data_IF_384129810665
#
_entry.id   IF_384129810665
#
_cell.length_a   1.000
_cell.length_b   1.000
_cell.length_c   1.000
_cell.angle_alpha   90.00
_cell.angle_beta   90.00
_cell.angle_gamma   90.00
#
_symmetry.space_group_name_H-M   'P 1'
#
loop_
_entity.id
_entity.type
_entity.pdbx_description
1 polymer ?
#
# COMPACT_ATOMS: atom_id res chain seq x y z
N UNK A 1 12.74 16.10 1.47
CA UNK A 1 11.90 17.24 1.13
C UNK A 1 10.90 17.05 2.67
N UNK A 2 10.77 16.59 3.55
CA UNK A 2 9.66 16.86 4.52
C UNK A 2 10.34 17.27 6.04
N UNK A 3 11.20 17.11 5.77
CA UNK A 3 12.41 17.60 7.39
C UNK A 3 12.12 19.01 7.57
N UNK A 4 12.16 20.01 6.42
CA UNK A 4 12.37 21.03 5.86
C UNK A 4 11.56 21.65 6.07
N UNK A 5 9.69 21.12 5.73
CA UNK A 5 8.42 21.91 6.42
C UNK A 5 7.94 20.94 8.13
N UNK A 6 8.77 20.67 8.20
CA UNK A 6 8.49 19.87 9.92
C UNK A 6 6.64 19.46 9.83
N UNK A 7 6.26 18.99 8.67
CA UNK A 7 4.71 18.16 8.49
C UNK A 7 4.95 17.28 9.97
N UNK A 8 3.24 17.63 10.03
CA UNK A 8 2.86 16.90 11.33
C UNK A 8 2.70 15.61 10.84
N UNK A 9 1.65 14.77 9.52
CA UNK A 9 1.25 14.10 9.39
C UNK A 9 1.84 13.72 8.03
N UNK A 10 1.76 12.62 7.73
CA UNK A 10 1.94 11.73 6.58
C UNK A 10 0.69 10.58 6.23
N UNK A 11 0.16 11.33 5.52
CA UNK A 11 -1.08 10.28 4.90
C UNK A 11 -0.64 9.96 3.37
N UNK A 12 -0.61 8.40 3.17
CA UNK A 12 -0.52 7.76 2.41
C UNK A 12 -1.95 7.11 1.45
N UNK A 13 -2.87 7.53 0.13
CA UNK A 13 -3.60 7.26 -0.28
C UNK A 13 -3.86 6.50 -1.11
N UNK A 14 -4.64 5.67 -0.82
CA UNK A 14 -4.71 4.57 -1.94
C UNK A 14 -6.90 5.01 -2.66
N UNK A 15 -6.83 4.79 -3.95
CA UNK A 15 -8.28 4.69 -4.47
C UNK A 15 -8.60 3.50 -5.28
N UNK A 16 -10.00 3.46 -5.66
CA UNK A 16 -10.43 2.09 -6.18
C UNK A 16 -10.42 2.75 -8.11
N UNK A 17 -10.36 1.61 -8.71
CA UNK A 17 -10.22 1.50 -9.78
C UNK A 17 -8.72 2.36 -10.05
N UNK A 18 -7.35 1.23 -9.38
CA UNK A 18 -6.16 2.10 -10.00
C UNK A 18 -5.60 1.00 -10.86
N UNK A 19 -5.63 2.24 -11.79
CA UNK A 19 -4.91 1.15 -13.49
C UNK A 19 -3.52 0.74 -12.77
N UNK A 20 -2.53 0.95 -11.44
CA UNK A 20 -1.46 0.62 -11.49
C UNK A 20 -1.77 -1.02 -10.65
N UNK A 21 -3.09 -1.03 -9.84
CA UNK A 21 -3.50 -2.17 -9.39
C UNK A 21 -3.86 -3.34 -10.30
N UNK A 22 -4.28 -2.73 -11.27
CA UNK A 22 -4.92 -3.45 -12.16
C UNK A 22 -3.87 -3.82 -13.06
N UNK A 23 -2.74 -3.08 -13.61
CA UNK A 23 -1.56 -3.61 -14.16
C UNK A 23 -0.91 -4.73 -13.45
N UNK A 24 -0.77 -4.81 -12.15
CA UNK A 24 0.25 -5.50 -11.46
C UNK A 24 -0.71 -6.85 -11.04
N UNK A 25 -2.04 -6.88 -11.02
CA UNK A 25 -3.11 -8.00 -11.08
C UNK A 25 -3.05 -8.65 -12.62
N UNK A 26 -2.94 -8.37 -13.59
CA UNK A 26 -2.30 -8.74 -15.01
C UNK A 26 -1.28 -9.37 -15.55
N UNK A 27 -0.29 -9.03 -14.74
CA UNK A 27 1.15 -9.28 -14.88
C UNK A 27 1.02 -10.90 -14.57
N UNK A 28 1.19 -12.20 -15.23
CA UNK A 28 1.12 -13.45 -14.83
C UNK A 28 2.64 -13.53 -14.51
N UNK A 29 2.62 -14.79 -13.71
CA UNK A 29 3.99 -14.63 -12.72
C UNK A 29 5.37 -15.30 -13.73
N UNK A 30 5.09 -15.91 -15.04
CA UNK A 30 6.14 -16.04 -15.94
C UNK A 30 5.87 -15.68 -17.46
N UNK A 31 5.13 -14.67 -17.26
CA UNK A 31 4.91 -13.42 -18.46
C UNK A 31 6.86 -13.32 -18.89
N UNK A 32 6.76 -13.40 -19.85
CA UNK A 32 7.91 -12.63 -20.89
C UNK A 32 7.49 -11.19 -20.74
N UNK A 33 8.94 -10.40 -20.84
CA UNK A 33 8.61 -9.38 -20.54
C UNK A 33 7.99 -8.16 -21.57
N UNK A 34 6.84 -7.89 -21.78
CA UNK A 34 5.81 -7.20 -22.80
C UNK A 34 6.33 -5.83 -22.74
N UNK A 35 5.94 -4.90 -23.92
CA UNK A 35 6.03 -3.70 -24.65
C UNK A 35 6.13 -2.36 -23.31
N UNK A 36 6.09 -2.99 -22.08
CA UNK A 36 5.89 -1.66 -21.30
C UNK A 36 6.85 -2.13 -20.11
N UNK A 37 8.20 -2.67 -19.66
CA UNK A 37 9.45 -2.82 -19.09
C UNK A 37 9.34 -2.13 -18.12
N UNK A 38 9.29 -0.67 -18.11
CA UNK A 38 9.37 0.23 -17.38
C UNK A 38 7.70 0.48 -16.13
N UNK A 39 6.53 0.42 -16.91
CA UNK A 39 5.21 -0.01 -15.75
C UNK A 39 5.33 -1.19 -14.90
N UNK A 40 6.15 -2.04 -15.71
CA UNK A 40 5.62 -3.30 -14.89
C UNK A 40 6.77 -3.39 -13.85
N UNK A 41 8.20 -3.27 -13.85
CA UNK A 41 9.21 -2.91 -13.26
C UNK A 41 8.57 -2.02 -11.63
N UNK A 42 7.54 -0.79 -12.72
CA UNK A 42 7.41 0.27 -11.21
C UNK A 42 6.23 -0.50 -10.34
N UNK A 43 5.00 -1.44 -10.98
CA UNK A 43 3.99 -1.87 -10.28
C UNK A 43 4.67 -3.09 -9.51
N UNK A 44 5.53 -3.84 -9.50
CA UNK A 44 6.01 -5.16 -8.97
C UNK A 44 6.95 -4.94 -7.42
N UNK A 45 6.59 -3.38 -7.35
CA UNK A 45 6.71 -3.12 -5.76
C UNK A 45 5.44 -3.47 -5.06
N UNK A 46 4.18 -3.81 -5.69
CA UNK A 46 3.27 -4.44 -5.12
C UNK A 46 3.13 -6.01 -4.91
N UNK A 47 4.23 -6.53 -5.66
CA UNK A 47 3.98 -7.93 -6.21
C UNK A 47 3.77 -9.23 -4.63
N UNK A 48 4.15 -8.58 -3.30
CA UNK A 48 3.81 -9.27 -2.34
C UNK A 48 1.93 -8.75 -1.88
N UNK A 49 1.59 -7.73 -2.02
CA UNK A 49 0.28 -7.79 -1.99
C UNK A 49 -0.65 -8.27 -3.20
N UNK A 50 0.11 -8.79 -4.19
CA UNK A 50 -0.72 -9.42 -5.36
C UNK A 50 -0.60 -10.84 -4.72
N UNK A 51 0.44 -11.57 -4.39
CA UNK A 51 0.59 -12.60 -3.55
C UNK A 51 -0.35 -13.45 -3.17
N UNK A 52 -0.87 -12.54 -1.46
CA UNK A 52 -1.48 -12.51 -0.83
C UNK A 52 -3.13 -12.56 -1.09
N UNK A 53 -3.20 -11.95 -2.24
CA UNK A 53 -4.81 -11.32 -2.35
C UNK A 53 -4.92 -12.80 -3.72
N UNK A 54 -4.37 -12.99 -4.41
CA UNK A 54 -4.69 -14.41 -5.32
C UNK A 54 -4.18 -15.57 -3.92
N UNK A 55 -3.92 -15.96 -2.99
CA UNK A 55 -3.71 -16.98 -2.02
C UNK A 55 -5.29 -16.99 -1.03
N UNK A 56 -5.27 -15.78 -0.58
CA UNK A 56 -6.40 -16.21 -0.08
C UNK A 56 -8.53 -15.50 -0.83
N UNK A 57 -7.92 -14.98 -2.20
CA UNK A 57 -9.13 -14.88 -2.39
C UNK A 57 -9.14 -16.06 -4.01
N UNK A 58 -8.58 -17.17 -4.11
CA UNK A 58 -8.49 -18.06 -4.99
C UNK A 58 -9.75 -18.12 -6.08
N UNK A 59 -10.63 -18.05 -5.27
CA UNK A 59 -12.01 -19.14 -5.78
C UNK A 59 -12.97 -17.91 -6.51
N UNK A 60 -12.34 -16.49 -6.49
CA UNK A 60 -12.90 -15.21 -7.02
C UNK A 60 -12.60 -14.45 -8.63
N UNK A 61 -13.58 -14.36 -9.09
CA UNK A 61 -12.79 -13.90 -10.62
C UNK A 61 -11.86 -12.46 -10.55
N UNK A 62 -11.43 -12.81 -11.58
CA UNK A 62 -10.41 -11.53 -11.98
C UNK A 62 -10.86 -10.19 -10.87
N UNK A 63 -12.10 -10.06 -12.08
CA UNK A 63 -12.62 -8.39 -11.15
C UNK A 63 -12.50 -8.35 -9.81
N UNK A 64 -13.44 -9.19 -9.23
CA UNK A 64 -13.45 -9.57 -7.92
C UNK A 64 -12.35 -9.24 -7.26
N UNK A 65 -11.56 -9.89 -7.61
CA UNK A 65 -9.94 -9.87 -7.06
C UNK A 65 -9.02 -8.66 -7.44
N UNK A 66 -9.37 -8.19 -8.22
CA UNK A 66 -8.61 -6.54 -8.40
C UNK A 66 -9.71 -5.37 -7.84
N UNK A 67 -11.03 -5.98 -7.76
CA UNK A 67 -11.73 -4.97 -6.47
C UNK A 67 -11.80 -5.25 -5.03
N UNK A 68 -11.27 -6.73 -5.01
CA UNK A 68 -10.66 -6.93 -3.32
C UNK A 68 -9.01 -6.59 -3.22
N UNK A 69 -8.31 -7.04 -3.95
CA UNK A 69 -7.24 -5.84 -4.16
C UNK A 69 -7.08 -4.29 -4.30
N UNK A 70 -8.40 -3.70 -4.72
CA UNK A 70 -8.78 -2.39 -4.72
C UNK A 70 -9.56 -2.48 -2.75
N UNK A 71 -10.48 -3.09 -2.77
CA UNK A 71 -11.31 -3.21 -1.35
C UNK A 71 -11.41 -3.57 -0.01
N UNK A 72 -10.37 -4.91 -0.28
CA UNK A 72 -9.95 -5.47 1.15
C UNK A 72 -8.34 -4.97 1.46
N UNK A 73 -8.17 -4.50 2.60
CA UNK A 73 -7.68 -3.86 3.64
C UNK A 73 -6.75 -5.34 3.86
N UNK A 74 -5.99 -5.83 3.26
CA UNK A 74 -5.06 -6.27 3.23
C UNK A 74 -4.12 -6.23 2.16
N UNK A 75 -4.42 -5.99 0.92
CA UNK A 75 -3.52 -6.31 -0.40
C UNK A 75 -3.07 -4.52 -0.21
N UNK A 76 -4.06 -3.31 -0.22
CA UNK A 76 -3.74 -2.20 0.02
C UNK A 76 -3.21 -1.83 1.51
N UNK A 77 -4.07 -2.23 2.58
CA UNK A 77 -3.11 -1.89 3.85
C UNK A 77 -1.86 -2.64 3.77
N UNK A 78 -1.56 -3.66 2.88
CA UNK A 78 0.12 -3.96 3.15
C UNK A 78 0.58 -2.76 2.65
N UNK A 79 0.60 -2.72 1.18
CA UNK A 79 0.96 -1.96 0.00
C UNK A 79 1.23 -0.25 0.58
N UNK A 80 0.40 0.11 1.90
CA UNK A 80 0.24 1.26 2.02
C UNK A 80 1.33 0.84 3.78
N UNK A 81 1.12 -0.48 4.21
CA UNK A 81 2.00 -0.13 5.41
C UNK A 81 2.93 -0.78 5.08
N UNK A 82 3.49 -1.40 3.96
CA UNK A 82 4.49 -1.54 3.19
C UNK A 82 5.81 -0.23 3.10
N UNK A 83 4.85 0.61 1.91
CA UNK A 83 5.35 2.06 2.20
C UNK A 83 5.50 2.79 3.68
N UNK A 84 4.88 2.80 4.48
CA UNK A 84 4.25 3.59 5.72
C UNK A 84 5.50 2.50 6.39
N UNK A 85 5.94 1.16 6.49
CA UNK A 85 7.20 0.33 6.65
C UNK A 85 8.59 1.00 6.42
N UNK A 86 8.55 1.35 4.78
CA UNK A 86 9.61 1.97 3.99
C UNK A 86 9.40 3.35 5.06
N UNK A 87 8.54 4.07 4.68
CA UNK A 87 8.72 5.51 5.71
C UNK A 87 9.52 4.90 7.02
N UNK A 88 9.48 4.56 7.49
CA UNK A 88 9.84 4.08 8.94
C UNK A 88 11.12 3.62 9.02
N UNK A 89 11.99 2.77 7.99
CA UNK A 89 13.05 2.54 7.42
C UNK A 89 14.17 4.01 7.53
N UNK A 90 13.26 5.26 7.40
CA UNK A 90 14.32 5.93 7.20
C UNK A 90 14.49 6.43 8.47
N UNK A 91 15.74 7.07 9.28
CA UNK A 91 16.00 7.40 10.91
C UNK A 91 14.93 8.88 11.26
N UNK A 92 14.87 9.54 10.62
CA UNK A 92 14.75 10.99 10.32
C UNK A 92 12.85 10.82 10.48
N UNK A 93 12.47 9.76 9.65
CA UNK A 93 10.96 9.48 10.04
C UNK A 93 10.95 8.83 11.06
N UNK A 94 11.49 8.03 11.61
CA UNK A 94 11.36 7.35 13.00
C UNK A 94 11.55 8.11 13.87
N UNK A 95 12.19 8.97 14.33
CA UNK A 95 12.89 9.56 15.60
C UNK A 95 11.29 10.40 15.83
N UNK A 96 10.70 11.23 14.80
CA UNK A 96 9.37 12.02 14.76
C UNK A 96 8.36 10.98 15.17
N UNK A 97 8.18 10.28 14.69
CA UNK A 97 6.67 9.26 14.99
C UNK A 97 7.18 8.42 16.33
N UNK A 98 8.46 8.00 16.42
CA UNK A 98 8.29 7.58 18.08
C UNK A 98 8.66 8.70 19.34
N UNK A 99 8.83 9.92 18.81
CA UNK A 99 8.66 11.22 19.72
C UNK A 99 7.36 11.65 19.61
N UNK A 100 6.03 11.48 18.97
CA UNK A 100 5.07 11.24 19.02
C UNK A 100 4.81 12.88 17.74
N UNK A 101 5.94 12.97 17.23
CA UNK A 101 6.03 14.60 16.49
C UNK A 101 5.20 14.20 15.20
N UNK A 102 5.38 13.08 14.72
CA UNK A 102 4.79 12.53 12.99
C UNK A 102 3.39 11.85 13.33
N UNK A 103 2.39 11.44 12.66
CA UNK A 103 1.45 10.63 12.65
C UNK A 103 1.39 10.01 11.01
N UNK A 104 1.53 8.67 10.94
CA UNK A 104 1.34 8.05 9.67
C UNK A 104 0.55 7.20 9.85
N UNK A 105 -0.60 7.61 8.61
CA UNK A 105 -1.58 7.35 8.04
C UNK A 105 -1.94 6.45 6.75
N UNK A 106 -3.09 5.89 6.81
CA UNK A 106 -3.26 4.73 5.15
C UNK A 106 -5.25 5.49 5.20
N UNK A 107 -5.22 5.86 4.02
CA UNK A 107 -6.88 6.09 3.74
C UNK A 107 -6.78 5.33 2.88
N UNK A 108 -7.93 5.01 2.11
CA UNK A 108 -8.62 4.66 1.03
C UNK A 108 -9.74 5.59 0.65
N UNK A 109 -9.99 5.72 -0.67
CA UNK A 109 -10.85 6.71 -1.69
C UNK A 109 -11.74 5.73 -2.77
N UNK A 110 -12.82 6.01 -2.44
CA UNK A 110 -14.08 5.06 -3.03
C UNK A 110 -14.18 6.38 -4.21
N UNK A 111 -13.47 6.16 -5.70
CA UNK A 111 -14.10 6.83 -6.66
C UNK A 111 -15.87 6.27 -6.99
N UNK A 112 -16.25 5.44 -7.11
CA UNK A 112 -17.42 5.14 -7.21
C UNK A 112 -18.99 5.54 -6.36
N UNK A 113 -18.40 5.14 -5.25
CA UNK A 113 -19.38 5.26 -4.05
C UNK A 113 -18.56 6.75 -3.23
N UNK A 114 -17.91 6.96 -3.41
CA UNK A 114 -17.53 8.32 -3.14
C UNK A 114 -16.85 8.36 -1.61
N UNK A 115 -16.57 7.37 -1.18
CA UNK A 115 -16.19 6.97 0.64
C UNK A 115 -14.85 7.06 0.28
N UNK A 116 -14.37 7.44 1.60
CA UNK A 116 -13.01 7.69 2.29
C UNK A 116 -13.25 6.85 3.52
N UNK A 117 -12.31 6.26 3.85
CA UNK A 117 -11.84 5.41 4.32
C UNK A 117 -10.45 5.71 5.16
N UNK A 118 -10.47 6.22 6.01
CA UNK A 118 -8.95 6.18 6.77
C UNK A 118 -8.42 5.40 8.00
N UNK A 119 -7.20 4.82 8.39
CA UNK A 119 -6.97 4.30 9.46
C UNK A 119 -5.29 4.60 9.43
N UNK A 120 -5.06 4.66 11.32
CA UNK A 120 -3.67 5.12 11.74
C UNK A 120 -2.94 3.68 12.00
N UNK A 121 -1.82 3.99 11.30
CA UNK A 121 -0.79 2.91 12.03
C UNK A 121 -0.63 3.17 13.44
N UNK A 122 -0.35 2.64 14.27
CA UNK A 122 -0.12 2.26 15.61
C UNK A 122 1.36 1.34 15.22
N UNK A 123 2.25 2.54 15.66
CA UNK A 123 4.08 1.84 15.48
C UNK A 123 4.13 0.63 16.54
N UNK A 124 3.09 1.39 17.81
CA UNK A 124 3.83 0.83 18.77
C UNK A 124 3.15 -0.89 19.40
N UNK A 125 2.25 -0.84 18.56
CA UNK A 125 1.09 -2.50 19.00
C UNK A 125 0.72 -3.19 17.46
N UNK A 126 1.68 -2.53 16.33
CA UNK A 126 1.72 -3.56 15.40
C UNK A 126 3.29 -4.45 15.39
N UNK A 127 2.82 -5.96 15.45
CA UNK A 127 4.32 -6.52 15.54
C UNK A 127 5.06 -6.62 14.65
N UNK A 128 4.63 -6.32 13.15
CA UNK A 128 5.48 -6.23 11.90
C UNK A 128 6.24 -5.07 12.05
N UNK A 129 6.23 -3.87 12.81
CA UNK A 129 6.43 -2.61 13.08
C UNK A 129 7.00 -2.32 14.20
N UNK A 130 7.13 -3.75 15.57
CA UNK A 130 7.21 -3.43 16.54
C UNK A 130 8.83 -3.40 16.44
N UNK A 131 9.80 -2.45 17.57
CA UNK A 131 10.96 -1.89 17.49
C UNK A 131 11.24 -3.25 18.22
N UNK A 132 12.60 -4.50 17.81
CA UNK A 132 13.10 -4.69 18.87
C UNK A 132 14.30 -4.09 19.78
#
# INVERSE_FOLDING_TARGET
>A
MFCHYQVENILVIGHSRCGGIKALMSIEDDAAPNKSVFIENWVKIGTSAKNKIKEEFKDLSFEEQCTHCEKIALGFKEAVNVTLGNLLSYPFVRERVEKGKLALRGAHYDFVDGTFELWELDVKTTPAFAFS
#
